data_IF_829178091913
#
_entry.id   IF_829178091913
#
_cell.length_a   1.000
_cell.length_b   1.000
_cell.length_c   1.000
_cell.angle_alpha   90.00
_cell.angle_beta   90.00
_cell.angle_gamma   90.00
#
_symmetry.space_group_name_H-M   'P 1'
#
loop_
_entity.id
_entity.type
_entity.pdbx_description
1 polymer ?
#
# COMPACT_ATOMS: atom_id res chain seq x y z
N UNK A 1 48.29 10.39 -33.40
CA UNK A 1 47.53 8.99 -33.06
C UNK A 1 47.70 8.75 -31.71
N UNK A 2 47.83 8.90 -30.48
CA UNK A 2 47.61 9.08 -29.24
C UNK A 2 46.57 9.61 -28.51
N UNK A 3 45.89 10.25 -28.85
CA UNK A 3 45.37 11.34 -28.17
C UNK A 3 43.48 10.42 -27.90
N UNK A 4 43.38 9.39 -28.61
CA UNK A 4 42.10 9.07 -28.61
C UNK A 4 41.82 8.06 -27.63
N UNK A 5 42.51 7.93 -27.07
CA UNK A 5 42.36 6.42 -25.86
C UNK A 5 41.62 7.12 -24.79
N UNK A 6 42.06 8.27 -24.43
CA UNK A 6 41.84 8.77 -22.95
C UNK A 6 40.54 8.94 -22.88
N UNK A 7 39.22 9.25 -23.92
CA UNK A 7 38.40 9.86 -24.09
C UNK A 7 37.31 8.33 -23.90
N UNK A 8 37.79 7.18 -24.03
CA UNK A 8 36.57 6.42 -23.92
C UNK A 8 36.60 5.13 -22.32
N UNK A 9 37.88 5.84 -21.41
CA UNK A 9 37.89 5.37 -19.98
C UNK A 9 37.16 6.24 -18.90
N UNK A 10 36.83 7.63 -19.48
CA UNK A 10 36.23 8.74 -18.60
C UNK A 10 34.82 8.37 -18.49
N UNK A 11 34.49 7.83 -20.07
CA UNK A 11 33.09 7.79 -20.25
C UNK A 11 32.29 6.73 -19.70
N UNK A 12 33.15 5.33 -19.75
CA UNK A 12 32.62 4.36 -19.01
C UNK A 12 33.27 4.36 -17.91
N UNK A 13 33.60 5.23 -16.84
CA UNK A 13 33.42 5.46 -15.90
C UNK A 13 31.78 6.23 -15.06
N UNK A 14 31.83 7.23 -16.20
CA UNK A 14 30.53 8.07 -15.91
C UNK A 14 29.32 7.09 -15.91
N UNK A 15 29.55 6.19 -17.13
CA UNK A 15 28.60 5.32 -17.23
C UNK A 15 28.25 4.10 -16.17
N UNK A 16 29.21 3.68 -15.80
CA UNK A 16 29.02 2.80 -14.78
C UNK A 16 29.16 3.99 -13.03
N UNK A 17 28.71 5.11 -12.74
CA UNK A 17 28.30 5.75 -11.88
C UNK A 17 27.19 6.17 -11.61
N UNK A 18 26.03 6.07 -12.69
CA UNK A 18 25.00 6.45 -12.89
C UNK A 18 23.94 5.39 -12.94
N UNK A 19 24.66 4.09 -13.34
CA UNK A 19 24.14 2.92 -13.53
C UNK A 19 24.06 1.91 -11.85
N UNK A 20 23.88 2.61 -10.94
CA UNK A 20 24.16 1.62 -9.44
C UNK A 20 23.29 2.32 -8.68
N UNK A 21 22.60 3.37 -9.03
CA UNK A 21 21.89 4.19 -8.46
C UNK A 21 20.56 3.39 -8.19
N UNK A 22 19.72 2.97 -7.64
CA UNK A 22 19.01 2.74 -7.89
C UNK A 22 17.64 3.75 -7.96
N UNK A 23 18.00 3.75 -9.05
CA UNK A 23 16.66 4.37 -10.55
C UNK A 23 15.16 4.40 -9.69
N UNK A 24 14.63 4.27 -8.27
CA UNK A 24 13.53 3.79 -8.01
C UNK A 24 12.74 5.05 -8.51
N UNK A 25 11.57 4.61 -9.70
CA UNK A 25 10.84 5.30 -10.38
C UNK A 25 9.91 6.26 -8.64
N UNK A 26 9.88 7.47 -9.29
CA UNK A 26 8.87 8.42 -8.58
C UNK A 26 7.56 7.66 -8.02
N UNK A 27 6.93 6.97 -8.36
CA UNK A 27 5.99 5.77 -8.01
C UNK A 27 5.88 5.27 -7.35
N UNK A 28 7.51 4.62 -7.00
CA UNK A 28 7.67 3.62 -6.02
C UNK A 28 8.25 3.99 -4.73
N UNK A 29 8.85 5.56 -4.64
CA UNK A 29 9.69 6.22 -3.81
C UNK A 29 7.81 6.85 -3.51
N UNK A 30 6.48 7.28 -3.69
CA UNK A 30 5.63 7.25 -3.54
C UNK A 30 4.65 6.88 -2.95
N UNK A 31 5.07 4.85 -3.51
CA UNK A 31 4.06 3.97 -3.13
C UNK A 31 4.61 3.83 -1.42
N UNK A 32 5.88 3.80 -1.43
CA UNK A 32 6.69 3.30 0.18
C UNK A 32 6.16 4.75 1.18
N UNK A 33 6.36 5.51 0.50
CA UNK A 33 5.91 6.52 1.40
C UNK A 33 4.28 6.63 2.19
N UNK A 34 3.43 6.07 1.01
CA UNK A 34 2.29 5.83 1.33
C UNK A 34 2.12 4.64 2.47
N UNK A 35 2.47 3.53 2.49
CA UNK A 35 2.95 1.98 2.46
C UNK A 35 2.95 2.60 4.46
N UNK A 36 4.23 3.43 4.40
CA UNK A 36 5.39 3.71 5.57
C UNK A 36 3.94 4.69 6.46
N UNK A 37 3.31 5.71 5.65
CA UNK A 37 2.02 6.75 6.51
C UNK A 37 0.93 5.47 7.09
N UNK A 38 1.06 4.67 5.70
CA UNK A 38 -0.21 3.64 6.58
C UNK A 38 -0.18 3.11 7.38
N UNK A 39 0.66 2.26 7.54
CA UNK A 39 1.09 1.63 9.08
C UNK A 39 1.73 2.33 10.17
N UNK A 40 2.76 3.89 10.42
CA UNK A 40 2.28 4.63 10.83
C UNK A 40 0.38 5.19 11.46
N UNK A 41 0.03 5.77 10.83
CA UNK A 41 -1.50 5.80 11.21
C UNK A 41 -2.27 4.69 11.49
N UNK A 42 -2.11 2.86 11.41
CA UNK A 42 -2.19 2.27 12.20
C UNK A 42 -1.85 2.56 13.85
N UNK A 43 -0.38 2.26 13.36
CA UNK A 43 0.28 2.56 14.98
C UNK A 43 -0.10 3.15 15.86
N UNK A 44 -0.52 4.72 15.72
CA UNK A 44 -0.63 6.02 16.03
C UNK A 44 -2.38 5.67 16.64
N UNK A 45 -2.49 5.22 15.93
CA UNK A 45 -4.59 4.76 16.50
C UNK A 45 -4.14 3.81 17.70
N UNK A 46 -3.53 2.69 17.45
CA UNK A 46 -2.86 1.98 18.93
C UNK A 46 -3.11 2.68 20.06
N UNK A 47 -1.64 3.98 19.98
CA UNK A 47 -0.80 4.51 20.81
C UNK A 47 -2.07 5.54 21.77
N UNK A 48 -3.19 5.67 21.12
CA UNK A 48 -4.04 7.00 21.59
C UNK A 48 -5.11 6.14 22.22
N UNK A 49 -4.88 4.78 22.52
CA UNK A 49 -5.88 4.37 23.89
C UNK A 49 -5.59 2.48 23.85
N UNK A 50 -6.37 1.83 25.07
CA UNK A 50 -6.41 0.46 24.58
C UNK A 50 -7.20 0.36 22.99
N UNK A 51 -6.45 -0.98 22.52
CA UNK A 51 -6.48 -1.31 21.37
C UNK A 51 -8.14 -2.47 21.18
N UNK A 52 -8.98 -1.53 21.22
CA UNK A 52 -10.39 -2.28 21.18
C UNK A 52 -10.69 -2.40 19.81
N UNK A 53 -11.31 -3.35 18.99
CA UNK A 53 -10.97 -3.36 17.60
C UNK A 53 -12.86 -2.97 17.61
N UNK A 54 -13.66 -3.36 18.80
CA UNK A 54 -15.08 -2.83 18.79
C UNK A 54 -15.17 -1.30 18.82
N UNK A 55 -14.26 -0.91 18.96
CA UNK A 55 -14.21 0.99 19.15
C UNK A 55 -13.86 1.57 17.96
N UNK A 56 -15.34 2.31 17.36
CA UNK A 56 -14.94 3.09 16.27
C UNK A 56 -14.19 4.23 15.97
N UNK A 57 -13.45 4.60 16.67
CA UNK A 57 -12.51 5.37 16.68
C UNK A 57 -11.19 4.31 16.20
N UNK A 58 -10.74 3.80 16.83
CA UNK A 58 -9.64 3.05 16.83
C UNK A 58 -9.32 2.16 15.08
N UNK A 59 -11.17 1.30 14.91
CA UNK A 59 -11.33 0.85 13.42
C UNK A 59 -11.70 1.84 12.43
N UNK A 60 -11.15 3.68 12.66
CA UNK A 60 -11.81 4.22 11.46
C UNK A 60 -9.79 4.90 11.32
N UNK A 61 -9.34 4.95 12.52
CA UNK A 61 -7.76 5.12 12.00
C UNK A 61 -6.78 3.34 11.19
N UNK A 62 -7.38 2.41 12.13
CA UNK A 62 -6.91 1.29 11.20
C UNK A 62 -7.90 0.80 9.57
N UNK A 63 -8.72 0.78 9.19
CA UNK A 63 -9.53 1.02 7.96
C UNK A 63 -8.60 2.18 7.23
N UNK A 64 -8.17 3.37 8.00
CA UNK A 64 -7.71 4.66 7.07
C UNK A 64 -6.64 4.15 6.61
N UNK A 65 -5.46 4.00 7.73
CA UNK A 65 -4.37 3.33 7.84
C UNK A 65 -4.17 1.89 6.69
N UNK A 66 -4.93 1.44 6.35
CA UNK A 66 -5.02 -0.01 5.46
C UNK A 66 -5.15 0.25 4.38
N UNK A 67 -5.95 1.47 4.20
CA UNK A 67 -5.98 2.03 2.77
C UNK A 67 -4.98 2.30 2.00
N UNK A 68 -4.68 3.73 2.75
CA UNK A 68 -3.34 4.42 2.20
C UNK A 68 -2.57 2.56 2.29
N UNK A 69 -2.13 2.15 2.72
CA UNK A 69 -0.80 0.91 2.81
C UNK A 69 -1.32 0.00 1.38
N UNK A 70 -2.69 -0.30 1.53
CA UNK A 70 -3.04 -0.68 0.18
C UNK A 70 -2.73 0.29 -1.17
N UNK A 71 -2.84 1.38 -1.47
CA UNK A 71 -2.91 2.14 -2.22
C UNK A 71 -1.10 2.37 -2.24
N UNK A 72 -0.32 2.40 -1.45
CA UNK A 72 1.21 2.57 -1.23
C UNK A 72 1.63 1.26 -1.94
N UNK A 73 1.38 0.02 -1.39
CA UNK A 73 1.40 -1.32 -2.08
C UNK A 73 1.28 -1.23 -3.67
N UNK A 74 -0.05 -0.89 -4.06
CA UNK A 74 -0.28 -0.98 -5.65
C UNK A 74 0.17 -0.08 -6.54
N UNK A 75 1.26 0.99 -6.00
CA UNK A 75 1.85 2.29 -6.42
C UNK A 75 3.45 1.35 -6.82
N UNK A 76 3.89 0.67 -5.93
CA UNK A 76 5.08 -0.56 -6.10
C UNK A 76 5.01 -1.30 -7.00
N UNK A 77 5.35 -1.01 -8.35
CA UNK A 77 5.72 -2.06 -9.59
C UNK A 77 6.29 -3.09 -9.46
N UNK A 78 7.04 -3.69 -8.85
CA UNK A 78 8.15 -4.29 -8.39
C UNK A 78 7.81 -6.06 -7.19
N UNK A 79 6.53 -5.30 -6.46
CA UNK A 79 6.20 -6.25 -5.25
C UNK A 79 5.29 -7.53 -5.77
N UNK A 80 6.17 -8.13 -5.43
CA UNK A 80 5.15 -10.07 -5.76
C UNK A 80 3.39 -9.63 -5.54
N UNK A 81 2.64 -10.21 -6.71
CA UNK A 81 1.18 -10.70 -6.32
C UNK A 81 0.95 -10.92 -4.94
N UNK A 82 1.22 -11.84 -4.59
CA UNK A 82 1.05 -12.36 -3.38
C UNK A 82 1.37 -11.38 -2.44
N UNK A 83 2.24 -10.35 -1.86
CA UNK A 83 2.03 -9.37 -1.37
C UNK A 83 0.67 -8.37 -1.64
N UNK A 84 0.94 -8.25 -2.72
CA UNK A 84 -0.51 -7.15 -3.24
C UNK A 84 -1.84 -7.52 -2.66
N UNK A 85 -2.09 -9.30 -3.00
CA UNK A 85 -3.34 -9.75 -2.80
C UNK A 85 -3.42 -9.94 -0.92
N UNK A 86 -2.46 -9.99 -0.44
CA UNK A 86 -2.54 -10.34 0.92
C UNK A 86 -2.75 -8.57 1.82
N UNK A 87 -2.54 -7.48 1.15
CA UNK A 87 -2.63 -6.37 2.08
C UNK A 87 -3.71 -6.01 1.13
N UNK A 88 -4.67 -6.59 -0.06
CA UNK A 88 -5.98 -5.89 -0.17
C UNK A 88 -6.95 -6.83 0.53
N UNK A 89 -6.76 -8.29 0.63
CA UNK A 89 -7.63 -8.69 1.80
C UNK A 89 -7.53 -8.38 2.81
N UNK A 90 -6.77 -7.73 3.56
CA UNK A 90 -6.41 -7.09 4.95
C UNK A 90 -7.18 -6.71 4.92
N UNK A 91 -6.79 -5.06 4.02
CA UNK A 91 -7.72 -4.00 4.23
C UNK A 91 -9.59 -4.15 3.70
N UNK A 92 -9.75 -5.00 3.13
CA UNK A 92 -10.84 -5.34 2.67
C UNK A 92 -11.95 -6.31 4.25
N UNK A 93 -11.31 -6.58 5.14
CA UNK A 93 -11.12 -7.84 6.25
C UNK A 93 -11.53 -6.32 7.20
N UNK A 94 -10.60 -5.42 7.34
CA UNK A 94 -10.43 -4.24 8.26
C UNK A 94 -11.79 -3.28 7.84
N UNK A 95 -11.99 -2.88 6.58
CA UNK A 95 -13.34 -2.12 6.49
C UNK A 95 -14.63 -2.72 6.73
N UNK A 96 -15.28 -4.40 6.57
CA UNK A 96 -16.05 -5.19 6.41
C UNK A 96 -16.11 -4.81 8.21
N UNK A 97 -14.63 -5.29 9.17
CA UNK A 97 -15.26 -5.52 10.88
C UNK A 97 -15.54 -3.67 11.30
N UNK A 98 -14.77 -2.76 10.49
CA UNK A 98 -15.24 -1.23 10.58
C UNK A 98 -16.87 -1.24 10.28
N UNK A 99 -17.19 -1.87 9.31
CA UNK A 99 -18.81 -1.33 9.17
C UNK A 99 -19.51 -1.76 10.36
N UNK A 100 -19.04 -3.24 10.42
CA UNK A 100 -20.04 -4.27 11.82
C UNK A 100 -19.84 -3.60 12.98
N UNK A 101 -18.71 -2.82 13.23
CA UNK A 101 -18.49 -1.90 14.43
C UNK A 101 -19.34 -0.54 14.86
N UNK A 102 -20.02 0.20 13.73
CA UNK A 102 -20.60 1.67 13.59
C UNK A 102 -21.65 0.89 14.53
N UNK A 103 -22.25 1.74 15.39
CA UNK A 103 -23.61 1.62 16.32
C UNK A 103 -24.84 2.24 15.04
N UNK A 104 -26.26 1.80 15.62
CA UNK A 104 -26.85 2.29 15.12
C UNK A 104 -27.30 2.24 13.93
N UNK A 105 -26.61 1.54 12.76
CA UNK A 105 -26.41 1.00 11.25
C UNK A 105 -27.37 -0.14 11.16
N UNK A 106 -28.09 -0.09 10.22
CA UNK A 106 -29.30 -1.35 9.91
C UNK A 106 -28.21 -2.37 9.19
N UNK A 107 -28.76 -3.27 9.50
CA UNK A 107 -28.15 -4.96 8.88
C UNK A 107 -27.95 -4.58 7.14
N UNK A 108 -28.62 -3.74 6.66
CA UNK A 108 -29.31 -4.10 5.32
C UNK A 108 -28.16 -2.98 4.96
N UNK A 109 -27.59 -1.46 5.51
CA UNK A 109 -26.91 -0.65 5.28
C UNK A 109 -25.36 -1.08 5.38
N UNK A 110 -25.46 -2.21 6.40
CA UNK A 110 -23.98 -2.68 6.38
C UNK A 110 -23.60 -3.80 5.45
N UNK A 111 -24.67 -4.81 4.40
CA UNK A 111 -24.36 -5.17 3.80
C UNK A 111 -24.25 -4.47 2.53
N UNK A 112 -25.12 -3.21 1.91
CA UNK A 112 -24.59 -2.50 1.12
C UNK A 112 -23.14 -2.32 1.27
N UNK A 113 -22.87 -1.78 2.14
CA UNK A 113 -21.53 -1.05 2.25
C UNK A 113 -20.27 -2.23 2.00
N UNK A 114 -20.64 -3.42 2.20
CA UNK A 114 -19.45 -4.74 2.42
C UNK A 114 -19.20 -5.02 1.51
N UNK A 115 -20.61 -5.31 0.46
CA UNK A 115 -20.56 -6.04 -0.82
C UNK A 115 -19.84 -5.47 -1.82
N UNK A 116 -19.70 -3.68 -2.06
CA UNK A 116 -18.48 -3.55 -3.17
C UNK A 116 -17.26 -3.37 -2.47
N UNK A 117 -17.30 -3.40 -1.24
CA UNK A 117 -15.40 -3.70 -0.44
C UNK A 117 -15.23 -4.80 -1.22
N UNK A 118 -15.86 -6.23 -0.73
CA UNK A 118 -15.25 -7.39 -1.07
C UNK A 118 -15.37 -7.62 -2.80
N UNK A 119 -16.18 -6.92 -3.60
CA UNK A 119 -16.71 -7.05 -4.91
C UNK A 119 -15.29 -6.49 -5.54
N UNK A 120 -14.51 -5.63 -4.78
CA UNK A 120 -13.46 -5.01 -5.37
C UNK A 120 -12.07 -5.64 -4.55
N UNK A 121 -12.34 -6.21 -3.96
CA UNK A 121 -11.10 -6.63 -3.18
C UNK A 121 -10.84 -7.97 -4.30
N UNK A 122 -11.77 -9.02 -4.30
CA UNK A 122 -12.10 -9.97 -5.24
C UNK A 122 -11.86 -9.60 -7.11
N UNK A 123 -12.16 -8.77 -7.55
CA UNK A 123 -11.71 -8.15 -8.76
C UNK A 123 -10.35 -7.45 -9.28
N UNK A 124 -9.72 -7.26 -8.01
CA UNK A 124 -8.59 -6.65 -7.99
C UNK A 124 -7.48 -7.91 -7.77
N UNK A 125 -7.98 -8.80 -7.44
CA UNK A 125 -7.32 -10.26 -7.40
C UNK A 125 -7.49 -10.87 -8.48
N UNK A 126 -8.27 -10.69 -9.17
CA UNK A 126 -8.26 -11.70 -10.47
C UNK A 126 -7.81 -10.45 -11.63
N UNK A 127 -7.34 -9.30 -11.31
CA UNK A 127 -6.75 -8.35 -12.32
C UNK A 127 -5.10 -8.51 -11.86
N UNK A 128 -4.93 -8.56 -10.85
CA UNK A 128 -3.47 -9.26 -10.35
C UNK A 128 -2.60 -10.63 -11.07
N UNK A 129 -4.18 -11.23 -10.46
CA UNK A 129 -3.27 -12.91 -11.03
C UNK A 129 -3.23 -12.88 -12.70
N UNK A 130 -4.30 -11.96 -13.47
CA UNK A 130 -4.05 -12.08 -15.29
C UNK A 130 -2.83 -11.05 -15.78
#
# INVERSE_FOLDING_TARGET
MSARRGMSADESMRSGATGSGTAMSGRGITGICLAVCGVLTVIWGGAQGPVDVTSPDFMSFATGGMVLLVIGVLLIPELPSACTIVAVWAAALTSVVYIFTLPDTEVLVRLIGAVPVVGLAAWLTIRVRN
#
